data_IF_339993809711
#
_entry.id   IF_339993809711
#
_cell.length_a   1.000
_cell.length_b   1.000
_cell.length_c   1.000
_cell.angle_alpha   90.00
_cell.angle_beta   90.00
_cell.angle_gamma   90.00
#
_symmetry.space_group_name_H-M   'P 1'
#
loop_
_entity.id
_entity.type
_entity.pdbx_description
1 polymer ?
#
# COMPACT_ATOMS: atom_id res chain seq x y z
N UNK A 1 -14.54 2.04 -8.52
CA UNK A 1 -14.98 -0.05 -8.43
C UNK A 1 -13.56 -0.60 -8.24
N UNK A 2 -12.68 -0.50 -7.13
CA UNK A 2 -11.63 -1.24 -6.87
C UNK A 2 -11.87 -2.78 -6.23
N UNK A 3 -12.45 -2.84 -5.64
CA UNK A 3 -12.97 -4.10 -5.25
C UNK A 3 -14.07 -4.92 -6.76
N UNK A 4 -14.15 -4.65 -6.79
CA UNK A 4 -15.19 -5.15 -8.37
C UNK A 4 -14.12 -5.10 -9.75
N UNK A 5 -13.04 -4.48 -9.48
CA UNK A 5 -11.97 -4.97 -10.23
C UNK A 5 -10.64 -5.74 -9.81
N UNK A 6 -10.81 -5.71 -8.69
CA UNK A 6 -9.55 -7.14 -7.69
C UNK A 6 -10.67 -8.17 -7.93
N UNK A 7 -12.37 -7.97 -7.75
CA UNK A 7 -12.94 -9.36 -7.91
C UNK A 7 -13.06 -9.93 -9.30
N UNK A 8 -13.32 -8.74 -10.34
CA UNK A 8 -12.91 -9.25 -11.88
C UNK A 8 -11.85 -9.79 -12.39
N UNK A 9 -10.80 -8.93 -12.30
CA UNK A 9 -9.92 -9.12 -12.08
C UNK A 9 -8.49 -10.73 -11.33
N UNK A 10 -9.43 -10.78 -10.58
CA UNK A 10 -9.05 -12.08 -9.88
C UNK A 10 -9.09 -12.89 -10.29
N UNK A 11 -10.72 -12.76 -10.38
CA UNK A 11 -11.69 -14.34 -11.61
C UNK A 11 -10.69 -14.67 -12.24
N UNK A 12 -10.53 -14.23 -12.90
CA UNK A 12 -9.48 -14.47 -14.57
C UNK A 12 -8.06 -15.15 -14.40
N UNK A 13 -7.57 -15.23 -12.91
CA UNK A 13 -6.12 -15.45 -12.66
C UNK A 13 -6.52 -16.37 -11.88
N UNK A 14 -7.54 -16.79 -11.02
CA UNK A 14 -7.77 -18.14 -10.60
C UNK A 14 -8.29 -19.43 -11.20
N UNK A 15 -9.17 -18.94 -12.84
CA UNK A 15 -9.53 -19.77 -13.54
C UNK A 15 -8.64 -19.89 -14.49
N UNK A 16 -7.43 -18.84 -14.82
CA UNK A 16 -6.08 -19.54 -15.44
C UNK A 16 -5.33 -21.01 -14.63
N UNK A 17 -5.83 -21.22 -13.15
CA UNK A 17 -5.47 -22.21 -12.48
C UNK A 17 -4.70 -21.56 -11.61
N UNK A 18 -4.06 -20.43 -11.44
CA UNK A 18 -3.24 -19.27 -10.86
C UNK A 18 -3.91 -19.47 -9.18
N UNK A 19 -2.76 -19.65 -8.08
CA UNK A 19 -3.52 -19.19 -6.54
C UNK A 19 -3.01 -17.59 -6.46
N UNK A 20 -4.14 -16.88 -5.99
CA UNK A 20 -4.22 -15.36 -5.52
C UNK A 20 -4.42 -15.27 -4.17
N UNK A 21 -3.87 -14.18 -3.74
CA UNK A 21 -3.91 -13.96 -2.58
C UNK A 21 -4.57 -12.35 -2.39
N UNK A 22 -5.49 -11.62 -1.79
CA UNK A 22 -5.65 -10.28 -2.14
C UNK A 22 -5.63 -9.57 -0.51
N UNK A 23 -4.74 -8.71 0.15
CA UNK A 23 -4.20 -8.39 1.38
C UNK A 23 -4.75 -6.42 1.20
N UNK A 24 -5.31 -6.21 2.51
CA UNK A 24 -5.85 -5.16 2.38
C UNK A 24 -5.05 -4.38 3.32
N UNK A 25 -4.61 -2.94 3.13
CA UNK A 25 -3.96 -2.24 4.50
C UNK A 25 -5.47 -0.88 4.52
N UNK A 26 -5.63 -0.28 5.53
CA UNK A 26 -6.43 0.50 6.35
C UNK A 26 -5.83 0.75 7.59
N UNK A 27 -5.18 2.01 6.88
CA UNK A 27 -4.57 2.87 8.30
C UNK A 27 -5.44 3.13 9.33
N UNK A 28 -6.89 3.08 9.10
CA UNK A 28 -7.91 3.72 10.27
C UNK A 28 -7.92 2.11 11.02
N UNK A 29 -7.85 1.07 10.55
CA UNK A 29 -7.64 -0.19 11.09
C UNK A 29 -7.10 0.19 12.64
N UNK A 30 -6.26 1.37 13.05
CA UNK A 30 -5.67 1.57 14.46
C UNK A 30 -6.92 1.99 15.50
N UNK A 31 -8.00 2.32 14.92
CA UNK A 31 -9.12 2.67 15.30
C UNK A 31 -9.93 2.06 15.54
N UNK A 32 -10.77 1.29 14.59
CA UNK A 32 -11.48 0.33 14.65
C UNK A 32 -11.54 -1.31 14.80
N UNK A 33 -9.61 -1.53 15.10
CA UNK A 33 -9.46 -2.74 15.94
C UNK A 33 -9.34 -3.70 14.64
N UNK A 34 -9.43 -3.40 13.39
CA UNK A 34 -9.23 -4.14 12.37
C UNK A 34 -10.83 -4.57 12.29
N UNK A 35 -11.26 -4.73 10.56
CA UNK A 35 -12.15 -5.33 9.93
C UNK A 35 -12.66 -6.99 10.07
N UNK A 36 -13.31 -7.22 10.55
CA UNK A 36 -13.44 -9.10 10.82
C UNK A 36 -14.22 -9.74 9.44
N UNK A 37 -14.89 -9.12 8.58
CA UNK A 37 -15.71 -9.38 7.81
C UNK A 37 -15.85 -8.60 6.21
N UNK A 38 -15.67 -7.28 6.56
CA UNK A 38 -16.09 -5.56 5.53
C UNK A 38 -15.08 -5.92 4.04
N UNK A 39 -13.87 -6.46 3.72
CA UNK A 39 -13.43 -6.26 2.70
C UNK A 39 -13.78 -7.79 2.02
N UNK A 40 -13.87 -8.68 2.40
CA UNK A 40 -14.85 -9.99 1.83
C UNK A 40 -16.33 -9.92 0.92
N UNK A 41 -17.15 -8.95 1.83
CA UNK A 41 -18.42 -8.60 0.89
C UNK A 41 -18.09 -7.88 0.11
N UNK A 42 -17.37 -7.42 -1.10
CA UNK A 42 -17.11 -6.44 -1.81
C UNK A 42 -16.48 -6.75 -2.82
N UNK A 43 -15.72 -8.36 -2.50
CA UNK A 43 -15.36 -9.16 -3.19
C UNK A 43 -16.03 -10.13 -3.67
N UNK A 44 -17.32 -10.59 -3.93
CA UNK A 44 -18.22 -11.79 -3.54
C UNK A 44 -17.80 -13.33 -4.64
N UNK A 45 -17.16 -12.86 -5.65
CA UNK A 45 -16.84 -14.24 -6.24
C UNK A 45 -15.69 -14.78 -6.08
N UNK A 46 -14.24 -14.13 -5.38
CA UNK A 46 -13.12 -14.07 -5.24
C UNK A 46 -13.21 -15.13 -3.93
N UNK A 47 -14.08 -14.39 -3.32
CA UNK A 47 -14.11 -14.51 -1.33
C UNK A 47 -14.15 -16.07 -1.13
N UNK A 48 -15.18 -16.89 -2.37
CA UNK A 48 -15.33 -18.31 -2.23
C UNK A 48 -14.53 -19.56 -2.85
N UNK A 49 -13.96 -18.46 -3.99
CA UNK A 49 -12.77 -19.56 -4.86
C UNK A 49 -11.97 -20.19 -3.97
N UNK A 50 -11.64 -21.53 -3.94
CA UNK A 50 -10.87 -22.54 -3.59
C UNK A 50 -9.02 -21.87 -4.00
N UNK A 51 -8.66 -21.07 -4.85
CA UNK A 51 -7.36 -20.94 -5.13
C UNK A 51 -7.31 -19.45 -4.85
N UNK A 52 -8.08 -18.75 -4.06
CA UNK A 52 -7.91 -17.02 -3.52
C UNK A 52 -7.87 -17.35 -1.87
N UNK A 53 -7.42 -16.28 -1.43
CA UNK A 53 -7.58 -15.77 0.18
C UNK A 53 -7.19 -14.54 0.02
N UNK A 54 -8.39 -13.89 0.62
CA UNK A 54 -8.42 -12.37 0.76
C UNK A 54 -8.67 -12.62 2.81
N UNK A 55 -7.25 -11.45 2.83
CA UNK A 55 -7.08 -11.12 4.31
C UNK A 55 -7.27 -9.55 4.00
N UNK A 56 -8.58 -9.21 5.30
CA UNK A 56 -8.40 -7.80 6.01
C UNK A 56 -7.55 -7.50 6.90
N UNK A 57 -7.35 -5.86 6.81
CA UNK A 57 -6.40 -5.24 7.07
C UNK A 57 -5.95 -5.72 8.52
N UNK A 58 -4.80 -5.85 9.29
CA UNK A 58 -4.49 -6.54 10.24
C UNK A 58 -4.59 -5.14 11.15
N UNK A 59 -4.90 -5.23 12.62
CA UNK A 59 -5.30 -4.38 13.73
C UNK A 59 -3.84 -4.00 14.25
N UNK A 60 -3.16 -3.20 13.82
CA UNK A 60 -1.88 -2.00 14.22
C UNK A 60 -2.33 -0.81 14.49
N UNK A 61 -1.66 -0.72 15.60
CA UNK A 61 -2.30 0.67 16.26
C UNK A 61 -1.78 1.98 15.47
N UNK A 62 -0.95 2.18 14.34
CA UNK A 62 -0.46 2.77 13.29
C UNK A 62 -0.14 2.31 12.06
N UNK A 63 0.14 2.89 11.02
CA UNK A 63 0.08 2.96 9.72
C UNK A 63 1.44 1.74 9.61
N UNK A 64 2.62 1.85 10.29
CA UNK A 64 4.13 1.28 9.70
C UNK A 64 3.66 0.20 10.36
N UNK A 65 2.70 -0.39 11.44
CA UNK A 65 2.55 -1.52 12.20
C UNK A 65 1.36 -2.24 11.48
N UNK A 66 0.40 -1.77 10.60
CA UNK A 66 -0.32 -2.45 9.71
C UNK A 66 0.83 -2.99 8.35
N UNK A 67 1.48 -2.06 7.62
CA UNK A 67 2.41 -2.37 6.56
C UNK A 67 3.30 -3.10 6.90
N UNK A 68 3.92 -3.39 8.28
CA UNK A 68 4.65 -4.74 8.77
C UNK A 68 3.84 -5.60 8.55
N UNK A 69 3.09 -5.55 9.24
CA UNK A 69 2.33 -7.19 9.23
C UNK A 69 1.76 -7.43 8.19
N UNK A 70 1.50 -6.80 7.33
CA UNK A 70 1.22 -7.19 5.56
C UNK A 70 2.32 -7.56 4.86
N UNK A 71 4.03 -6.93 4.93
CA UNK A 71 5.01 -7.68 4.38
C UNK A 71 4.84 -8.55 5.02
N UNK A 72 5.01 -9.00 6.24
CA UNK A 72 5.11 -10.42 7.09
C UNK A 72 4.12 -11.75 6.07
N UNK A 73 2.60 -11.05 6.13
CA UNK A 73 1.99 -11.70 5.12
C UNK A 73 2.42 -12.42 3.73
N UNK A 74 2.58 -10.97 3.07
CA UNK A 74 3.30 -11.12 1.77
C UNK A 74 4.43 -12.79 1.57
N UNK A 75 5.00 -12.70 2.50
CA UNK A 75 5.93 -13.99 2.33
C UNK A 75 5.56 -15.30 3.16
N UNK A 76 4.46 -15.02 3.88
CA UNK A 76 3.68 -16.01 4.58
C UNK A 76 2.71 -16.57 3.13
N UNK A 77 2.12 -16.31 2.27
CA UNK A 77 1.56 -16.02 1.00
C UNK A 77 2.64 -16.60 -0.03
N UNK A 78 3.51 -15.67 -0.28
CA UNK A 78 4.76 -16.57 -1.29
C UNK A 78 4.90 -18.10 -0.65
N UNK A 79 5.49 -18.18 0.43
CA UNK A 79 5.64 -19.41 0.99
C UNK A 79 5.00 -20.57 0.39
N UNK A 80 3.10 -19.95 0.97
CA UNK A 80 2.41 -21.11 0.95
C UNK A 80 1.82 -21.42 -0.82
N UNK A 81 2.28 -20.92 -1.91
CA UNK A 81 2.23 -21.07 -3.29
C UNK A 81 1.39 -20.21 -3.68
N UNK A 82 0.75 -18.90 -3.19
CA UNK A 82 0.39 -18.10 -4.15
C UNK A 82 1.31 -17.52 -4.80
N UNK A 83 0.80 -17.59 -5.86
CA UNK A 83 1.81 -16.73 -7.37
C UNK A 83 1.84 -15.53 -7.61
N UNK A 84 0.36 -14.73 -7.26
CA UNK A 84 -0.34 -13.20 -7.72
C UNK A 84 -0.73 -12.86 -6.36
N UNK A 85 -0.23 -11.70 -5.54
CA UNK A 85 -0.71 -10.96 -4.45
C UNK A 85 -1.00 -9.88 -4.80
N UNK A 86 -1.81 -9.35 -4.57
CA UNK A 86 -2.70 -8.08 -4.36
C UNK A 86 -2.84 -7.48 -2.96
N UNK A 87 -2.46 -5.97 -3.13
CA UNK A 87 -2.04 -5.61 -2.12
C UNK A 87 -3.02 -4.55 -2.14
N UNK A 88 -4.11 -3.58 -1.78
CA UNK A 88 -5.11 -2.97 -2.01
C UNK A 88 -4.70 -1.97 -0.86
N UNK A 89 -4.97 -1.04 -1.29
CA UNK A 89 -5.07 0.40 -0.34
C UNK A 89 -6.86 0.64 0.26
N UNK A 90 -7.24 0.50 1.71
CA UNK A 90 -8.13 0.40 2.12
C UNK A 90 -8.58 2.38 3.02
N UNK A 91 -9.74 2.86 2.33
CA UNK A 91 -10.40 3.97 3.17
C UNK A 91 -9.16 5.18 2.82
N UNK A 92 -9.08 6.70 3.60
CA UNK A 92 -8.82 7.66 3.52
C UNK A 92 -6.86 7.75 4.29
N UNK A 93 -6.14 7.92 3.92
CA UNK A 93 -4.90 7.90 4.63
C UNK A 93 -3.73 7.61 3.97
N UNK A 94 -2.51 8.06 3.87
CA UNK A 94 -1.36 7.89 3.00
C UNK A 94 -0.60 6.82 3.14
N UNK A 95 -1.35 5.33 2.80
CA UNK A 95 -1.06 4.51 2.68
C UNK A 95 -0.04 3.79 0.93
N UNK A 96 -0.40 4.62 0.25
CA UNK A 96 -0.04 4.56 -1.09
C UNK A 96 1.48 4.29 -1.19
N UNK A 97 2.26 5.30 -0.48
CA UNK A 97 3.71 4.86 -0.80
C UNK A 97 4.34 3.86 0.45
N UNK A 98 2.91 3.29 1.48
CA UNK A 98 3.54 2.06 2.07
C UNK A 98 3.51 0.70 1.00
N UNK A 99 2.24 0.78 0.39
CA UNK A 99 1.80 -0.09 -0.45
C UNK A 99 3.03 -0.35 -1.57
N UNK A 100 3.56 0.97 -2.23
CA UNK A 100 4.27 1.25 -3.34
C UNK A 100 5.97 0.11 -3.07
N UNK A 101 6.08 0.74 -1.26
CA UNK A 101 6.84 -0.02 -1.13
C UNK A 101 7.55 -1.24 -0.81
N UNK A 102 5.96 -1.88 -1.42
CA UNK A 102 5.95 -3.69 -0.74
C UNK A 102 5.36 -4.33 -1.61
N UNK A 103 5.28 -4.36 -2.89
CA UNK A 103 5.03 -4.62 -4.74
C UNK A 103 5.86 -4.26 -5.54
N UNK A 104 5.50 -5.30 -6.64
CA UNK A 104 6.52 -5.23 -7.57
C UNK A 104 6.02 -3.96 -8.54
N UNK A 105 4.71 -3.96 -8.52
CA UNK A 105 3.88 -3.51 -10.20
C UNK A 105 2.76 -2.42 -9.07
N UNK A 106 2.75 -1.00 -8.96
CA UNK A 106 1.48 -0.24 -8.14
C UNK A 106 0.69 0.49 -9.68
N UNK A 107 -0.24 -0.37 -9.63
CA UNK A 107 -1.53 -0.14 -10.46
C UNK A 107 -2.33 1.50 -10.11
N UNK A 108 -2.36 2.31 -10.72
CA UNK A 108 -3.39 3.27 -10.43
C UNK A 108 -5.08 2.98 -10.56
N UNK A 109 -5.61 3.24 -10.30
CA UNK A 109 -7.63 3.00 -10.90
C UNK A 109 -7.65 4.57 -10.63
N UNK A 110 -8.14 5.07 -12.00
CA UNK A 110 -8.94 6.28 -11.98
C UNK A 110 -10.22 6.21 -12.64
N UNK A 111 -11.62 6.81 -12.75
CA UNK A 111 -12.72 7.18 -13.35
C UNK A 111 -12.57 8.39 -14.04
N UNK A 112 -13.46 8.24 -15.25
CA UNK A 112 -13.72 9.43 -16.38
C UNK A 112 -15.03 10.42 -15.64
N UNK A 113 -14.61 11.43 -16.17
CA UNK A 113 -15.91 12.62 -15.73
C UNK A 113 -15.83 13.47 -14.92
N UNK A 114 -15.00 13.38 -14.06
CA UNK A 114 -14.33 14.51 -12.85
C UNK A 114 -14.21 15.50 -13.07
N UNK A 115 -14.19 16.13 -14.60
CA UNK A 115 -13.91 17.20 -14.91
C UNK A 115 -12.64 18.42 -14.74
N UNK A 116 -11.77 17.85 -14.19
CA UNK A 116 -10.67 18.06 -14.13
C UNK A 116 -10.02 16.94 -13.65
N UNK A 117 -9.56 15.64 -14.51
CA UNK A 117 -8.97 14.15 -13.90
C UNK A 117 -7.20 14.14 -13.30
N UNK A 118 -7.01 15.29 -13.39
CA UNK A 118 -5.32 15.29 -12.74
C UNK A 118 -5.44 16.20 -11.70
N UNK A 119 -6.47 17.13 -11.41
CA UNK A 119 -6.25 18.49 -10.09
C UNK A 119 -6.64 17.38 -8.89
N UNK A 120 -7.41 16.18 -8.88
CA UNK A 120 -7.27 15.00 -7.97
C UNK A 120 -6.45 14.83 -7.27
N UNK A 121 -5.20 14.42 -8.17
CA UNK A 121 -3.91 13.17 -8.20
C UNK A 121 -3.60 14.08 -7.36
N UNK A 122 -2.90 13.83 -6.30
CA UNK A 122 -1.37 14.22 -5.38
C UNK A 122 -0.35 13.61 -6.57
N UNK A 123 0.70 14.50 -7.13
CA UNK A 123 1.71 14.44 -7.80
C UNK A 123 2.74 13.53 -7.60
N UNK A 124 2.83 13.48 -6.07
CA UNK A 124 3.77 11.95 -5.94
C UNK A 124 3.27 10.61 -6.03
N UNK A 125 1.85 10.54 -6.28
CA UNK A 125 1.21 9.23 -6.97
C UNK A 125 1.00 8.91 -8.25
N UNK A 126 0.91 9.93 -8.75
CA UNK A 126 1.20 10.01 -10.08
C UNK A 126 3.05 9.48 -10.34
N UNK A 127 3.71 9.86 -10.01
CA UNK A 127 5.45 9.31 -9.72
C UNK A 127 5.56 7.96 -9.51
N UNK A 128 4.86 7.43 -8.51
CA UNK A 128 4.37 6.01 -8.68
C UNK A 128 4.18 4.72 -9.08
N UNK A 129 3.01 5.33 -9.82
CA UNK A 129 2.36 4.34 -11.26
C UNK A 129 3.09 4.30 -11.75
N UNK A 130 3.51 2.65 -11.91
CA UNK A 130 3.87 1.62 -12.91
C UNK A 130 3.00 1.33 -14.43
N UNK A 131 1.51 1.88 -13.66
CA UNK A 131 0.54 1.64 -15.22
C UNK A 131 -1.00 2.18 -14.52
N UNK A 132 -1.81 3.08 -15.15
CA UNK A 132 -3.13 3.47 -14.85
C UNK A 132 -4.24 2.71 -15.64
N UNK A 133 -5.42 2.41 -14.89
CA UNK A 133 -6.29 1.95 -15.24
C UNK A 133 -7.55 3.04 -15.22
N UNK A 134 -8.38 3.71 -16.05
CA UNK A 134 -9.06 4.16 -16.30
C UNK A 134 -10.38 3.09 -16.42
N UNK A 135 -11.04 3.25 -15.21
CA UNK A 135 -12.08 1.92 -14.86
C UNK A 135 -13.44 2.63 -15.50
N UNK A 136 -14.84 1.93 -15.21
CA UNK A 136 -15.89 1.65 -16.12
C UNK A 136 -16.16 2.36 -17.51
N UNK A 137 -15.31 2.17 -17.69
CA UNK A 137 -15.30 2.60 -19.76
C UNK A 137 -16.49 1.30 -20.23
N UNK A 138 -17.37 2.18 -19.93
CA UNK A 138 -18.63 1.08 -20.57
C UNK A 138 -19.80 1.87 -20.92
N UNK A 139 -20.54 1.17 -21.30
CA UNK A 139 -21.99 2.53 -22.47
C UNK A 139 -21.24 3.75 -22.48
N UNK A 140 -22.52 5.25 -22.12
CA UNK A 140 -22.29 6.14 -22.28
C UNK A 140 -20.50 6.80 -21.55
N UNK A 141 -19.86 6.17 -20.95
CA UNK A 141 -18.58 6.42 -20.21
C UNK A 141 -17.70 6.50 -21.06
N UNK A 142 -17.51 5.52 -22.11
CA UNK A 142 -16.81 5.03 -22.99
C UNK A 142 -15.92 5.95 -23.77
N UNK A 143 -16.32 7.23 -24.42
CA UNK A 143 -15.87 8.39 -24.91
C UNK A 143 -14.94 9.17 -23.87
N UNK A 144 -15.34 9.80 -22.66
CA UNK A 144 -15.00 10.48 -21.40
C UNK A 144 -14.04 9.44 -20.87
N UNK A 145 -13.47 8.03 -20.74
CA UNK A 145 -13.13 7.16 -20.33
C UNK A 145 -11.79 7.36 -21.60
N UNK A 146 -11.78 7.52 -22.90
CA UNK A 146 -11.01 7.19 -23.66
C UNK A 146 -10.41 9.37 -23.97
N UNK A 147 -10.75 9.69 -23.61
CA UNK A 147 -10.44 11.32 -23.32
C UNK A 147 -9.37 11.30 -21.97
N UNK A 148 -9.74 10.75 -20.51
CA UNK A 148 -9.15 10.48 -19.31
C UNK A 148 -7.61 10.04 -20.23
N UNK A 149 -7.85 8.72 -20.42
CA UNK A 149 -6.76 7.71 -20.63
C UNK A 149 -5.53 8.77 -21.52
N UNK A 150 -6.39 9.67 -22.88
CA UNK A 150 -5.27 10.98 -23.24
C UNK A 150 -4.84 11.34 -22.57
N UNK A 151 -5.04 12.35 -21.19
CA UNK A 151 -4.98 13.04 -20.48
C UNK A 151 -4.09 12.74 -19.36
N UNK A 152 -4.12 11.76 -19.12
CA UNK A 152 -3.06 10.62 -18.41
C UNK A 152 -1.71 10.26 -19.01
N UNK A 153 -2.30 10.32 -20.65
CA UNK A 153 -0.90 9.86 -21.46
C UNK A 153 -0.07 10.64 -21.38
N UNK A 154 -0.74 11.76 -21.70
CA UNK A 154 -0.13 13.07 -22.18
C UNK A 154 0.83 13.77 -20.98
N UNK A 155 0.22 13.20 -19.55
CA UNK A 155 0.92 14.43 -18.10
C UNK A 155 1.65 13.06 -17.97
N UNK A 156 1.56 11.41 -18.29
CA UNK A 156 3.43 10.83 -17.86
C UNK A 156 3.89 11.53 -18.70
N UNK A 157 3.94 11.89 -20.11
CA UNK A 157 5.08 12.02 -20.96
C UNK A 157 5.83 13.26 -20.45
N UNK A 158 5.38 13.97 -19.52
CA UNK A 158 6.16 15.26 -18.51
C UNK A 158 6.72 15.02 -17.71
N UNK A 159 6.39 13.69 -16.88
CA UNK A 159 7.77 12.98 -15.90
C UNK A 159 8.60 12.35 -16.53
N UNK A 160 10.06 12.47 -15.88
CA UNK A 160 11.13 12.15 -15.89
C UNK A 160 10.98 10.19 -16.20
N UNK A 161 11.97 9.75 -16.84
CA UNK A 161 11.96 8.35 -17.21
C UNK A 161 12.02 7.61 -15.77
N UNK A 162 11.03 6.77 -14.99
CA UNK A 162 11.44 5.87 -13.96
C UNK A 162 12.72 5.12 -14.04
N UNK A 163 13.02 4.69 -12.96
CA UNK A 163 14.46 3.95 -12.31
C UNK A 163 14.56 2.49 -13.32
N UNK A 164 13.41 2.19 -13.14
CA UNK A 164 12.68 1.05 -13.90
C UNK A 164 13.34 0.48 -15.92
N UNK A 165 12.98 2.32 -16.14
CA UNK A 165 13.31 2.10 -17.50
C UNK A 165 11.63 2.24 -18.31
N UNK A 166 10.85 1.93 -17.21
CA UNK A 166 9.33 1.13 -18.05
C UNK A 166 8.82 2.62 -17.99
N UNK A 167 8.09 3.37 -19.10
CA UNK A 167 7.13 4.19 -19.49
C UNK A 167 5.94 3.87 -18.65
N UNK A 168 5.11 4.19 -17.99
CA UNK A 168 3.88 3.62 -17.82
C UNK A 168 2.95 4.26 -18.55
N UNK A 169 2.10 2.83 -18.75
CA UNK A 169 1.02 2.86 -19.89
C UNK A 169 -0.58 2.88 -19.03
N UNK A 170 -1.47 3.80 -19.76
CA UNK A 170 -3.04 3.80 -19.33
C UNK A 170 -3.59 2.99 -20.34
N UNK A 171 -4.37 2.20 -19.02
CA UNK A 171 -5.54 1.66 -20.37
C UNK A 171 -6.78 1.85 -19.94
N UNK A 172 -7.97 1.40 -20.47
CA UNK A 172 -9.34 1.55 -20.45
C UNK A 172 -10.00 0.11 -20.05
N UNK A 173 -10.54 0.26 -18.91
CA UNK A 173 -11.08 -0.97 -18.48
C UNK A 173 -12.76 -1.10 -18.03
N UNK A 174 -13.86 -1.63 -18.37
CA UNK A 174 -14.43 -2.10 -17.06
C UNK A 174 -14.56 -3.24 -16.54
N UNK A 175 -14.49 -3.13 -15.24
CA UNK A 175 -14.87 -4.00 -14.56
C UNK A 175 -16.04 -4.72 -14.44
N UNK A 176 -17.24 -4.27 -14.70
CA UNK A 176 -18.65 -4.28 -14.40
C UNK A 176 -18.78 -5.16 -15.43
N UNK A 177 -18.60 -4.70 -16.78
CA UNK A 177 -18.88 -5.18 -17.68
C UNK A 177 -17.94 -6.36 -18.95
N UNK A 178 -16.71 -6.76 -17.69
CA UNK A 178 -15.79 -7.76 -18.39
C UNK A 178 -14.79 -7.24 -19.05
N UNK A 179 -14.71 -5.76 -19.87
CA UNK A 179 -13.95 -5.07 -20.38
C UNK A 179 -12.75 -4.89 -20.56
N UNK A 180 -11.92 -5.54 -21.60
CA UNK A 180 -10.00 -5.16 -21.51
C UNK A 180 -9.68 -5.73 -20.05
N UNK A 181 -10.26 -6.42 -19.57
CA UNK A 181 -9.38 -6.48 -17.88
C UNK A 181 -8.20 -7.53 -18.18
N UNK A 182 -8.08 -8.36 -19.52
CA UNK A 182 -7.01 -9.18 -20.14
C UNK A 182 -5.74 -8.38 -20.66
N UNK A 183 -6.58 -7.60 -21.42
CA UNK A 183 -5.19 -6.17 -21.91
C UNK A 183 -4.55 -5.43 -20.31
N UNK A 184 -5.45 -5.15 -19.25
CA UNK A 184 -5.10 -4.61 -18.23
C UNK A 184 -3.39 -5.40 -17.28
N UNK A 185 -4.23 -6.78 -17.09
CA UNK A 185 -3.50 -7.89 -16.90
C UNK A 185 -2.55 -7.73 -17.70
N UNK A 186 -2.34 -7.91 -19.24
CA UNK A 186 -0.69 -8.30 -20.07
C UNK A 186 -0.06 -6.96 -19.58
N UNK A 187 -0.82 -6.16 -19.54
CA UNK A 187 0.07 -4.37 -19.01
C UNK A 187 1.10 -4.73 -18.18
N UNK A 188 0.78 -5.13 -17.05
CA UNK A 188 1.15 -6.13 -16.01
C UNK A 188 2.61 -6.96 -15.86
N UNK A 189 1.89 -7.79 -17.05
CA UNK A 189 2.91 -8.73 -17.79
C UNK A 189 3.85 -8.14 -18.14
N UNK A 190 3.72 -7.63 -19.24
CA UNK A 190 4.26 -7.05 -20.03
C UNK A 190 5.79 -5.98 -18.88
N UNK A 191 5.19 -5.25 -17.56
CA UNK A 191 6.33 -4.52 -16.96
C UNK A 191 6.90 -5.75 -16.67
N UNK A 192 6.63 -6.89 -15.43
CA UNK A 192 7.30 -7.67 -15.08
C UNK A 192 8.40 -8.27 -16.20
N UNK A 193 8.17 -8.53 -17.15
CA UNK A 193 9.09 -9.56 -18.08
C UNK A 193 10.02 -8.36 -18.52
N UNK A 194 9.61 -7.10 -18.51
CA UNK A 194 10.93 -5.80 -18.66
C UNK A 194 11.60 -5.85 -17.97
N UNK A 195 11.39 -5.34 -16.37
CA UNK A 195 12.30 -5.66 -15.31
C UNK A 195 12.84 -6.38 -14.83
N UNK A 196 12.30 -8.10 -15.19
CA UNK A 196 13.01 -8.84 -15.26
C UNK A 196 14.20 -8.77 -15.97
N UNK A 197 14.20 -8.50 -17.15
CA UNK A 197 14.68 -8.66 -18.07
C UNK A 197 16.26 -7.73 -18.24
N UNK A 198 15.65 -6.44 -17.68
CA UNK A 198 16.87 -5.30 -17.28
C UNK A 198 17.76 -5.70 -15.94
N UNK A 199 16.56 -6.43 -14.86
CA UNK A 199 17.84 -6.52 -13.04
C UNK A 199 17.13 -5.66 -12.90
N UNK A 200 16.08 -4.88 -13.02
CA UNK A 200 15.39 -3.85 -11.86
C UNK A 200 14.33 -4.67 -10.55
N UNK A 201 13.85 -5.70 -11.43
CA UNK A 201 12.71 -6.93 -10.68
C UNK A 201 13.47 -7.20 -9.62
N UNK A 202 14.27 -7.45 -8.96
CA UNK A 202 15.63 -7.49 -8.33
C UNK A 202 15.70 -6.99 -7.22
N UNK A 203 16.34 -5.96 -8.28
CA UNK A 203 16.86 -4.60 -7.46
C UNK A 203 15.65 -3.82 -6.61
N UNK A 204 14.73 -3.49 -7.08
CA UNK A 204 13.27 -3.38 -6.34
C UNK A 204 13.15 -4.14 -5.00
N UNK A 205 13.18 -5.14 -5.53
CA UNK A 205 12.81 -5.96 -4.20
C UNK A 205 14.33 -5.53 -3.10
N UNK A 206 14.97 -6.00 -3.62
CA UNK A 206 16.22 -5.50 -2.72
C UNK A 206 16.37 -4.51 -2.02
N UNK A 207 15.82 -3.34 -2.77
CA UNK A 207 16.17 -1.65 -1.92
C UNK A 207 14.58 -2.07 -1.16
N UNK A 208 13.54 -2.43 -1.78
CA UNK A 208 12.36 -2.98 -0.43
C UNK A 208 12.55 -3.79 0.76
N UNK A 209 13.74 -4.89 0.83
CA UNK A 209 13.97 -5.54 1.81
C UNK A 209 14.65 -5.20 2.76
N UNK A 210 15.83 -4.04 2.11
CA UNK A 210 16.33 -2.93 2.87
C UNK A 210 15.44 -1.72 3.72
N UNK A 211 14.66 -1.70 2.83
CA UNK A 211 13.79 -0.53 3.40
C UNK A 211 12.94 -0.79 4.88
N UNK A 212 12.31 -2.37 4.23
CA UNK A 212 11.33 -2.90 4.95
C UNK A 212 12.36 -3.24 7.03
N UNK A 213 14.04 -3.50 6.61
CA UNK A 213 14.87 -3.29 7.63
C UNK A 213 14.35 -2.28 9.11
N UNK A 214 15.61 -1.17 7.97
CA UNK A 214 14.84 0.18 8.73
C UNK A 214 13.77 0.72 9.07
N UNK A 215 12.99 0.23 8.65
CA UNK A 215 11.46 0.75 9.10
C UNK A 215 11.42 -0.39 10.22
N UNK A 216 11.31 -1.79 10.33
CA UNK A 216 11.27 -2.36 11.31
C UNK A 216 12.18 -2.32 12.83
N UNK A 217 13.36 -1.56 12.51
CA UNK A 217 14.20 -0.91 13.51
C UNK A 217 13.83 0.09 14.16
N UNK A 218 13.41 1.29 13.21
CA UNK A 218 12.21 2.02 13.93
C UNK A 218 11.00 1.41 14.36
N UNK A 219 10.32 1.38 14.17
CA UNK A 219 9.23 0.47 15.09
C UNK A 219 9.32 0.16 16.19
N UNK A 220 10.71 -0.70 15.98
CA UNK A 220 10.64 -1.35 17.39
C UNK A 220 11.15 -0.54 18.42
N UNK A 221 12.33 0.59 17.89
CA UNK A 221 12.98 1.43 19.71
C UNK A 221 11.68 2.37 19.52
N UNK A 222 10.63 2.76 18.54
CA UNK A 222 9.67 3.35 18.99
C UNK A 222 8.76 2.47 20.17
N UNK A 223 8.76 1.58 19.78
CA UNK A 223 7.11 1.15 20.58
C UNK A 223 8.04 0.85 21.97
N UNK A 224 8.98 0.13 21.76
CA UNK A 224 10.06 -0.20 23.16
C UNK A 224 10.09 0.84 24.28
N UNK A 225 9.93 2.45 23.72
CA UNK A 225 10.30 3.46 24.40
C UNK A 225 9.22 3.85 25.09
N UNK A 226 7.79 4.18 24.39
CA UNK A 226 6.22 4.18 24.68
C UNK A 226 6.06 3.33 25.20
N UNK A 227 6.58 1.92 25.59
CA UNK A 227 5.72 0.60 26.35
C UNK A 227 6.63 0.60 27.55
N UNK A 228 7.91 1.29 27.42
CA UNK A 228 8.35 1.49 28.89
C UNK A 228 7.95 2.01 29.98
N UNK A 229 7.58 1.20 30.89
CA UNK A 229 6.79 1.74 32.07
C UNK A 229 7.36 3.14 33.03
N UNK A 230 8.75 2.71 33.10
CA UNK A 230 8.93 4.34 33.15
C UNK A 230 8.93 5.57 32.71
N UNK A 231 8.52 5.51 31.29
CA UNK A 231 8.64 6.18 30.36
C UNK A 231 7.59 6.71 30.03
N UNK A 232 6.63 5.54 30.39
CA UNK A 232 4.60 5.55 30.27
C UNK A 232 4.52 6.44 31.51
N UNK A 233 4.94 6.40 32.72
CA UNK A 233 4.57 7.23 33.88
C UNK A 233 5.17 8.63 33.52
N UNK A 234 6.42 9.03 33.31
CA UNK A 234 6.70 10.19 33.10
C UNK A 234 6.54 11.21 32.12
N UNK A 235 5.64 10.44 30.86
CA UNK A 235 4.86 11.22 29.84
C UNK A 235 3.98 12.23 30.22
N UNK A 236 3.02 11.32 30.81
CA UNK A 236 1.99 12.61 31.69
C UNK A 236 2.11 13.87 32.37
N UNK A 237 3.38 13.08 33.05
CA UNK A 237 3.74 14.73 33.55
C UNK A 237 4.60 15.90 32.98
N UNK A 238 5.74 15.31 31.73
CA UNK A 238 6.03 16.18 31.28
C UNK A 238 4.60 16.63 29.98
N UNK A 239 4.05 16.52 29.28
CA UNK A 239 3.28 16.50 28.83
C UNK A 239 2.05 18.09 29.32
N UNK A 240 1.98 17.72 30.58
CA UNK A 240 1.38 18.20 31.75
C UNK A 240 2.43 19.64 31.71
N UNK A 241 3.82 19.56 32.07
CA UNK A 241 4.57 20.69 32.12
C UNK A 241 4.77 21.16 30.41
N UNK A 242 4.32 21.02 29.61
CA UNK A 242 4.57 21.14 28.21
C UNK A 242 3.19 22.04 27.93
N UNK A 243 1.85 21.62 28.08
CA UNK A 243 0.81 22.15 28.47
C UNK A 243 0.66 23.63 28.77
N UNK A 244 1.61 23.65 30.02
CA UNK A 244 1.69 24.43 31.23
C UNK A 244 2.79 25.86 30.57
N UNK A 245 3.25 25.74 29.59
CA UNK A 245 4.31 26.14 29.06
C UNK A 245 5.76 26.37 29.89
N UNK A 246 5.80 25.38 30.87
CA UNK A 246 6.94 25.09 31.69
C UNK A 246 8.23 24.54 31.28
N UNK A 247 8.35 23.94 30.20
CA UNK A 247 8.86 23.41 29.45
C UNK A 247 9.02 23.02 27.71
N UNK A 248 10.12 23.45 26.71
CA UNK A 248 10.06 23.40 25.37
C UNK A 248 10.07 22.05 25.00
N UNK A 249 9.19 21.49 23.86
CA UNK A 249 8.88 20.27 23.48
C UNK A 249 10.37 19.71 23.11
N UNK A 250 11.21 20.10 22.42
CA UNK A 250 12.71 19.75 22.54
C UNK A 250 13.52 19.35 24.09
N UNK A 251 13.49 20.22 24.73
CA UNK A 251 13.91 19.85 26.38
C UNK A 251 13.21 18.63 27.07
N UNK A 252 11.88 18.69 26.88
CA UNK A 252 11.15 17.78 27.01
C UNK A 252 11.01 16.60 26.53
N UNK A 253 11.45 16.07 24.89
CA UNK A 253 11.77 15.29 24.33
C UNK A 253 13.10 14.49 24.95
N UNK A 254 14.22 15.40 24.98
CA UNK A 254 15.83 15.04 25.29
C UNK A 254 15.45 14.85 26.68
N UNK A 255 14.89 14.82 28.03
CA UNK A 255 14.69 14.39 29.30
C UNK A 255 14.37 12.83 29.17
N UNK A 256 13.07 12.79 28.20
CA UNK A 256 12.64 11.61 28.07
C UNK A 256 13.96 10.39 27.53
N UNK A 257 14.08 11.17 26.54
CA UNK A 257 15.71 9.60 25.91
C UNK A 257 16.19 9.81 26.68
N UNK A 258 17.02 10.71 27.45
CA UNK A 258 18.09 10.36 28.20
C UNK A 258 17.66 9.63 29.80
N UNK A 259 16.24 9.93 30.95
CA UNK A 259 16.06 8.78 31.49
C UNK A 259 15.74 7.60 30.75
N UNK A 260 15.46 6.96 29.31
CA UNK A 260 15.22 5.92 28.93
C UNK A 260 16.50 5.09 28.80
N UNK A 261 17.67 5.87 28.07
CA UNK A 261 18.63 5.46 27.84
C UNK A 261 19.39 5.28 29.21
N UNK A 262 19.12 5.80 30.44
CA UNK A 262 19.28 5.04 31.68
C UNK A 262 18.99 3.81 32.26
N UNK A 263 17.64 4.01 31.81
CA UNK A 263 16.62 2.94 32.13
C UNK A 263 17.64 1.29 31.15
N UNK A 264 17.82 1.73 29.93
CA UNK A 264 18.63 0.54 29.36
C UNK A 264 19.74 0.18 29.91
N UNK A 265 20.23 1.09 30.18
CA UNK A 265 22.13 1.03 31.15
C UNK A 265 21.60 0.32 32.57
N UNK A 266 20.78 0.22 32.54
CA UNK A 266 20.52 -0.56 34.45
C UNK A 266 19.90 -2.20 34.17
N UNK A 267 19.50 -1.85 32.87
CA UNK A 267 19.17 -3.36 32.58
C UNK A 267 20.07 -4.04 32.04
N UNK A 268 21.16 -3.68 31.14
CA UNK A 268 22.23 -4.50 30.69
C UNK A 268 22.95 -5.06 32.34
N UNK A 269 23.23 -4.25 33.00
CA UNK A 269 24.00 -4.73 34.35
C UNK A 269 23.31 -5.72 35.10
N UNK A 270 22.62 -6.26 35.10
CA UNK A 270 21.34 -7.53 35.66
C UNK A 270 21.99 -8.63 34.91
#
# INVERSE_FOLDING_TARGET
GKSTLIDALGMDIVQDGKRLAVLAIDPSSSITKGSILGDKTRMEQLSVHPNAFIRPSPSAGSLGGVARKTRETIVLCEAAGFEVIFVETVGVGQSETAVHSMVDFFLLIQLAGTGDELQGIKRGIMEMADGIAINKADGSNIDKANIAKSHFTNALHLFPMPQSGWAPKVQTCSAYEHIDLDKLWQMVLDYIAFTKKNGYFQEKRLNQSKYWMYETIEQYLKNNFYNNPTIENMLQKVENDLLHNKVTPFVAATKLLDTYKNVLINQSKK
#
